data_IF_883827118587
#
_entry.id   IF_883827118587
#
_cell.length_a   1.000
_cell.length_b   1.000
_cell.length_c   1.000
_cell.angle_alpha   90.00
_cell.angle_beta   90.00
_cell.angle_gamma   90.00
#
_symmetry.space_group_name_H-M   'P 1'
#
loop_
_entity.id
_entity.type
_entity.pdbx_description
1 polymer ?
#
# COMPACT_ATOMS: atom_id res chain seq x y z
N UNK A 1 31.46 60.04 9.47
CA UNK A 1 31.30 58.34 8.96
C UNK A 1 30.22 57.82 9.90
N UNK A 2 28.91 57.64 9.31
CA UNK A 2 27.55 57.00 8.82
C UNK A 2 27.80 55.48 9.26
N UNK A 3 28.03 54.52 9.95
CA UNK A 3 28.26 52.81 9.76
C UNK A 3 26.12 52.35 10.14
N UNK A 4 26.30 52.09 8.53
CA UNK A 4 24.80 51.29 8.21
C UNK A 4 24.81 49.94 8.28
N UNK A 5 23.99 49.62 9.65
CA UNK A 5 23.94 48.16 10.12
C UNK A 5 22.91 47.57 9.10
N UNK A 6 23.58 46.81 8.31
CA UNK A 6 22.87 45.50 7.07
C UNK A 6 21.97 44.40 8.18
N UNK A 7 20.97 44.42 8.04
CA UNK A 7 20.08 43.29 8.41
C UNK A 7 20.01 41.94 7.99
N UNK A 8 20.69 41.17 8.06
CA UNK A 8 20.63 39.69 7.45
C UNK A 8 19.07 39.17 7.21
N UNK A 9 17.93 38.80 7.13
CA UNK A 9 16.88 38.31 6.55
C UNK A 9 17.64 36.79 6.77
N UNK A 10 17.34 36.19 8.12
CA UNK A 10 17.68 34.35 7.97
C UNK A 10 16.51 33.90 7.39
N UNK A 11 16.45 32.92 5.92
CA UNK A 11 15.32 32.51 5.47
C UNK A 11 15.36 31.14 6.18
N UNK A 12 14.56 30.93 7.00
CA UNK A 12 14.44 29.58 7.96
C UNK A 12 13.81 28.98 6.92
N UNK A 13 14.25 27.79 6.07
CA UNK A 13 13.93 26.90 5.65
C UNK A 13 13.03 25.93 6.30
N UNK A 14 11.91 25.67 6.22
CA UNK A 14 11.23 24.50 6.53
C UNK A 14 11.09 23.19 6.17
N UNK A 15 11.73 22.35 6.89
CA UNK A 15 12.38 21.21 6.72
C UNK A 15 10.56 20.31 5.84
N UNK A 16 10.66 20.00 4.52
CA UNK A 16 9.86 19.09 3.75
C UNK A 16 9.84 17.81 5.05
N UNK A 17 9.14 17.39 5.56
CA UNK A 17 8.50 16.39 5.68
C UNK A 17 8.69 15.01 4.56
N UNK A 18 9.89 14.96 4.57
CA UNK A 18 9.60 13.37 3.70
C UNK A 18 8.24 12.56 3.74
N UNK A 19 7.41 12.68 3.07
CA UNK A 19 6.13 11.30 3.33
C UNK A 19 7.16 9.93 2.76
N UNK A 20 7.69 9.16 3.32
CA UNK A 20 7.51 8.15 3.23
C UNK A 20 6.73 6.97 2.75
N UNK A 21 7.22 6.80 1.42
CA UNK A 21 6.75 5.55 0.43
C UNK A 21 6.11 4.57 1.61
N UNK A 22 5.11 4.27 2.07
CA UNK A 22 4.66 3.24 2.82
C UNK A 22 4.43 1.70 1.87
N UNK A 23 5.25 1.22 2.34
CA UNK A 23 5.19 -0.04 1.70
C UNK A 23 4.78 -0.89 2.36
N UNK A 24 3.67 -2.03 1.64
CA UNK A 24 2.59 -2.96 2.68
C UNK A 24 4.04 -4.41 3.04
N UNK A 25 3.39 -4.65 4.22
CA UNK A 25 4.59 -6.02 4.27
C UNK A 25 4.38 -7.09 2.96
N UNK A 26 5.40 -7.97 2.56
CA UNK A 26 5.60 -8.60 1.74
C UNK A 26 5.76 -9.78 1.72
N UNK A 27 5.30 -11.11 1.00
CA UNK A 27 6.10 -12.32 1.10
C UNK A 27 6.33 -12.42 -0.07
N UNK A 28 7.47 -13.28 -0.68
CA UNK A 28 7.77 -13.87 -1.78
C UNK A 28 7.90 -15.31 -1.50
N UNK A 29 6.83 -15.81 -2.23
CA UNK A 29 6.42 -17.16 -2.26
C UNK A 29 7.48 -17.91 -3.20
N UNK A 30 8.20 -18.82 -3.54
CA UNK A 30 9.07 -19.45 -4.30
C UNK A 30 8.70 -21.07 -4.16
N UNK A 31 8.66 -21.08 -5.60
CA UNK A 31 8.71 -22.72 -6.32
C UNK A 31 9.67 -23.54 -5.91
N UNK A 32 10.02 -24.37 -5.67
CA UNK A 32 11.01 -25.17 -5.22
C UNK A 32 10.57 -26.57 -5.76
N UNK A 33 9.36 -26.57 -6.30
CA UNK A 33 8.52 -28.03 -6.24
C UNK A 33 9.84 -28.95 -7.80
N UNK A 34 9.69 -30.29 -8.04
CA UNK A 34 10.32 -30.89 -9.00
C UNK A 34 11.16 -30.65 -9.76
N UNK A 35 9.46 -29.57 -11.12
CA UNK A 35 10.07 -28.78 -12.34
C UNK A 35 11.20 -27.93 -12.22
N UNK A 36 11.78 -27.37 -10.92
CA UNK A 36 12.85 -25.98 -10.82
C UNK A 36 14.05 -26.79 -11.24
N UNK A 37 14.12 -28.26 -11.23
CA UNK A 37 15.34 -28.97 -11.69
C UNK A 37 15.47 -29.01 -13.53
N UNK A 38 14.28 -28.33 -14.53
CA UNK A 38 14.45 -28.04 -15.70
C UNK A 38 15.38 -26.79 -15.87
N UNK A 39 15.84 -26.81 -17.06
CA UNK A 39 17.14 -25.74 -17.37
C UNK A 39 16.83 -24.92 -18.65
N UNK A 40 17.10 -23.63 -18.40
CA UNK A 40 17.59 -22.68 -19.53
C UNK A 40 18.70 -22.43 -19.46
N UNK A 41 18.93 -22.87 -21.15
CA UNK A 41 20.43 -22.18 -21.18
C UNK A 41 21.61 -23.05 -20.52
N UNK A 42 21.39 -24.32 -20.00
CA UNK A 42 22.33 -25.36 -19.01
C UNK A 42 22.45 -24.67 -17.72
N UNK A 43 21.47 -23.92 -17.28
CA UNK A 43 21.55 -23.45 -15.71
C UNK A 43 20.16 -23.70 -14.98
N UNK A 44 20.08 -24.37 -14.03
CA UNK A 44 19.10 -24.78 -13.31
C UNK A 44 18.10 -24.25 -12.95
N UNK A 45 16.46 -23.67 -13.31
CA UNK A 45 15.46 -22.96 -12.58
C UNK A 45 15.88 -22.59 -11.63
N UNK A 46 16.00 -23.30 -10.51
CA UNK A 46 16.21 -22.98 -9.31
C UNK A 46 17.88 -22.18 -8.84
N UNK A 47 18.47 -22.25 -9.69
CA UNK A 47 19.80 -21.75 -9.61
C UNK A 47 19.53 -20.20 -10.23
N UNK A 48 19.19 -19.86 -11.40
CA UNK A 48 18.36 -18.80 -11.64
C UNK A 48 17.51 -18.09 -10.91
N UNK A 49 16.49 -18.94 -10.50
CA UNK A 49 15.34 -17.92 -9.37
C UNK A 49 16.62 -17.48 -7.96
N UNK A 50 17.65 -18.21 -7.57
CA UNK A 50 18.53 -17.95 -6.49
C UNK A 50 19.09 -17.18 -6.87
N UNK A 51 19.18 -17.08 -8.10
CA UNK A 51 20.66 -15.41 -8.54
C UNK A 51 19.60 -14.34 -8.37
N UNK A 52 18.83 -14.34 -9.48
CA UNK A 52 17.90 -13.29 -9.41
C UNK A 52 17.39 -12.62 -7.77
N UNK A 53 16.67 -13.53 -7.19
CA UNK A 53 16.28 -12.83 -5.60
C UNK A 53 17.29 -12.47 -5.26
N UNK A 54 18.59 -12.55 -4.90
CA UNK A 54 19.69 -12.08 -4.48
C UNK A 54 19.69 -10.88 -5.03
N UNK A 55 19.94 -10.87 -5.84
CA UNK A 55 20.12 -9.60 -7.03
C UNK A 55 18.69 -9.00 -6.55
N UNK A 56 18.05 -8.88 -6.67
CA UNK A 56 16.42 -7.86 -5.83
C UNK A 56 16.41 -7.47 -4.30
N UNK A 57 16.95 -8.31 -3.60
CA UNK A 57 17.23 -7.99 -1.96
C UNK A 57 18.64 -7.06 -1.96
N UNK A 58 18.96 -6.51 -3.19
CA UNK A 58 20.03 -5.99 -3.13
C UNK A 58 19.87 -4.23 -3.89
N UNK A 59 18.45 -4.52 -4.55
CA UNK A 59 17.87 -3.56 -5.16
C UNK A 59 16.72 -2.67 -4.24
N UNK A 60 16.16 -3.42 -3.42
CA UNK A 60 14.74 -3.42 -2.52
C UNK A 60 15.42 -1.98 -1.46
N UNK A 61 14.61 -1.24 -1.21
CA UNK A 61 14.86 -0.12 -0.48
C UNK A 61 14.63 -0.56 1.07
N UNK A 62 15.49 0.15 2.08
CA UNK A 62 15.44 -0.66 3.44
C UNK A 62 14.09 -0.10 4.15
N UNK A 63 13.12 0.32 3.95
CA UNK A 63 11.93 0.28 4.40
C UNK A 63 10.91 -0.75 3.73
N UNK A 64 11.45 -1.21 2.81
CA UNK A 64 10.64 -2.36 2.13
C UNK A 64 10.76 -3.64 3.54
N UNK A 65 9.77 -4.24 4.03
CA UNK A 65 9.93 -5.55 4.69
C UNK A 65 9.26 -6.78 3.90
N UNK A 66 10.25 -7.53 3.55
CA UNK A 66 9.61 -8.44 2.93
C UNK A 66 10.12 -9.79 3.71
N UNK A 67 9.36 -10.60 3.50
CA UNK A 67 9.39 -12.29 3.67
C UNK A 67 9.80 -13.23 2.94
N UNK A 68 10.17 -14.39 3.19
CA UNK A 68 9.73 -15.82 2.25
C UNK A 68 9.23 -17.02 2.76
N UNK A 69 7.96 -17.79 1.54
CA UNK A 69 7.88 -18.46 1.83
C UNK A 69 8.11 -19.41 0.64
N UNK A 70 8.56 -20.80 0.83
CA UNK A 70 8.82 -21.65 -0.05
C UNK A 70 7.84 -23.06 -0.14
N UNK A 71 7.82 -23.84 -1.38
CA UNK A 71 6.93 -24.97 -1.10
C UNK A 71 7.89 -26.10 -1.84
N UNK A 72 7.51 -26.92 -1.68
CA UNK A 72 7.84 -27.88 -2.11
C UNK A 72 9.20 -28.64 -2.25
N UNK A 73 10.50 -28.11 -1.16
CA UNK A 73 11.52 -27.80 -1.02
C UNK A 73 11.57 -29.37 -0.21
N UNK A 74 11.36 -29.96 0.45
CA UNK A 74 11.63 -30.79 1.46
C UNK A 74 11.04 -32.37 1.01
N UNK A 75 9.64 -32.45 0.64
CA UNK A 75 9.20 -33.81 0.71
C UNK A 75 8.36 -33.79 -0.43
N UNK A 76 8.87 -35.47 -1.35
CA UNK A 76 8.38 -35.65 -2.37
C UNK A 76 6.87 -36.46 -2.53
N UNK A 77 6.08 -35.56 -3.31
CA UNK A 77 4.34 -36.02 -3.51
C UNK A 77 3.60 -35.08 -2.33
N UNK A 78 4.33 -34.24 -1.68
CA UNK A 78 3.35 -33.71 -0.30
C UNK A 78 3.02 -32.64 -0.97
N UNK A 79 1.45 -32.16 -0.90
CA UNK A 79 0.58 -31.35 -0.99
C UNK A 79 0.72 -30.51 0.17
N UNK A 80 1.62 -30.69 1.53
CA UNK A 80 1.66 -30.00 2.60
C UNK A 80 2.67 -29.26 3.24
N UNK A 81 3.86 -29.85 1.40
CA UNK A 81 5.34 -28.98 1.72
C UNK A 81 5.19 -27.47 1.45
N UNK A 82 4.92 -26.74 2.32
CA UNK A 82 4.99 -25.48 2.26
C UNK A 82 5.42 -24.92 3.66
N UNK A 83 6.54 -23.60 3.74
CA UNK A 83 6.99 -23.55 4.91
C UNK A 83 7.21 -22.14 4.35
N UNK A 84 7.29 -21.08 5.22
CA UNK A 84 7.32 -19.57 5.97
C UNK A 84 8.62 -19.84 6.48
N UNK A 85 9.83 -19.63 5.65
CA UNK A 85 11.10 -19.48 6.10
C UNK A 85 11.72 -17.96 6.72
N UNK A 86 11.14 -17.09 6.24
CA UNK A 86 11.18 -16.01 6.89
C UNK A 86 10.18 -15.02 6.91
N UNK A 87 10.16 -14.88 8.26
CA UNK A 87 8.48 -13.49 8.30
C UNK A 87 8.77 -12.22 8.18
N UNK A 88 8.59 -11.13 7.24
CA UNK A 88 8.61 -9.70 6.89
C UNK A 88 8.97 -9.31 8.14
N UNK A 89 10.45 -8.35 8.14
CA UNK A 89 10.50 -7.36 9.07
C UNK A 89 11.87 -6.56 8.64
N UNK A 90 12.33 -6.28 9.58
CA UNK A 90 13.57 -5.18 9.50
C UNK A 90 14.72 -5.35 9.35
N UNK A 91 14.90 -6.92 9.45
CA UNK A 91 16.45 -8.13 9.26
C UNK A 91 16.33 -9.24 8.36
N UNK A 92 15.00 -9.12 7.58
CA UNK A 92 14.92 -10.48 6.88
C UNK A 92 16.19 -10.96 5.45
N UNK A 93 16.59 -9.96 5.13
CA UNK A 93 17.44 -9.94 3.94
C UNK A 93 18.01 -11.16 3.59
N UNK A 94 19.32 -11.18 4.76
CA UNK A 94 20.16 -11.81 4.89
C UNK A 94 19.74 -13.36 4.73
N UNK A 95 18.57 -13.60 5.89
CA UNK A 95 18.11 -14.62 6.24
C UNK A 95 17.43 -15.54 5.00
N UNK A 96 16.91 -14.44 4.13
CA UNK A 96 16.11 -14.77 2.84
C UNK A 96 17.02 -15.09 2.04
N UNK A 97 18.19 -14.75 1.61
CA UNK A 97 19.06 -14.86 1.32
C UNK A 97 19.85 -16.41 1.18
N UNK A 98 20.20 -16.29 2.31
CA UNK A 98 20.58 -18.09 3.22
C UNK A 98 19.79 -18.80 2.75
N UNK A 99 18.08 -18.89 3.25
CA UNK A 99 17.37 -19.74 3.16
C UNK A 99 16.71 -19.63 1.65
N UNK A 100 16.92 -18.84 0.82
CA UNK A 100 16.81 -19.27 -0.81
C UNK A 100 18.40 -20.00 -1.62
N UNK A 101 19.39 -19.59 -1.02
CA UNK A 101 20.28 -20.36 -1.30
C UNK A 101 20.44 -21.99 -0.73
N UNK A 102 19.62 -22.09 0.39
CA UNK A 102 19.34 -23.74 0.49
C UNK A 102 17.95 -24.44 0.24
N UNK A 103 17.47 -23.88 -0.81
CA UNK A 103 16.23 -24.14 -1.24
C UNK A 103 16.89 -25.75 -2.23
N UNK A 104 16.18 -26.29 -2.17
CA UNK A 104 16.01 -28.23 -3.13
C UNK A 104 14.84 -28.11 -3.93
N UNK A 105 15.11 -28.46 -5.32
CA UNK A 105 13.30 -29.09 -5.81
C UNK A 105 13.55 -30.46 -5.57
N UNK A 106 11.69 -30.56 -4.63
CA UNK A 106 11.74 -31.68 -4.45
C UNK A 106 10.24 -32.79 -4.63
N UNK A 107 9.50 -31.82 -4.35
CA UNK A 107 7.96 -31.29 -4.03
C UNK A 107 7.01 -31.53 -5.01
N UNK A 108 5.96 -31.77 -4.79
CA UNK A 108 4.91 -30.84 -5.91
C UNK A 108 4.70 -29.07 -6.02
N UNK A 109 3.44 -28.87 -6.56
CA UNK A 109 3.39 -27.48 -6.75
C UNK A 109 2.19 -26.68 -5.85
N UNK A 110 2.13 -26.62 -4.33
CA UNK A 110 1.10 -26.62 -4.14
C UNK A 110 0.92 -24.95 -4.13
N UNK A 111 0.47 -24.50 -5.03
CA UNK A 111 0.97 -22.51 -5.26
C UNK A 111 -0.46 -21.86 -4.62
N UNK A 112 -1.78 -22.67 -4.37
CA UNK A 112 -2.73 -22.12 -3.90
C UNK A 112 -2.66 -21.85 -2.13
N UNK A 113 -2.47 -23.00 -1.43
CA UNK A 113 -2.30 -23.19 -0.86
C UNK A 113 -0.96 -22.28 0.20
N UNK A 114 0.00 -21.80 -0.64
CA UNK A 114 1.21 -21.30 -0.38
C UNK A 114 1.20 -20.04 -0.05
N UNK A 115 0.10 -19.72 -0.97
CA UNK A 115 -0.38 -18.19 -1.21
C UNK A 115 -1.13 -17.94 -0.37
N UNK A 116 -2.06 -18.88 0.42
CA UNK A 116 -2.98 -18.68 1.69
C UNK A 116 -2.00 -18.34 2.84
N UNK A 117 -1.21 -20.11 2.54
CA UNK A 117 -0.18 -19.93 4.42
C UNK A 117 0.59 -18.20 4.01
N UNK A 118 1.22 -17.66 3.02
CA UNK A 118 1.72 -16.21 3.14
C UNK A 118 0.86 -15.27 3.39
N UNK A 119 -0.59 -15.06 3.08
CA UNK A 119 -1.43 -14.46 3.29
C UNK A 119 -1.95 -14.01 4.65
N UNK A 120 -1.94 -15.40 5.34
CA UNK A 120 -2.06 -15.68 6.56
C UNK A 120 -0.33 -14.85 7.76
N UNK A 121 0.59 -15.09 7.10
CA UNK A 121 1.47 -14.92 7.65
C UNK A 121 1.64 -13.15 8.05
N UNK A 122 1.32 -12.44 7.12
CA UNK A 122 0.88 -11.12 6.58
C UNK A 122 -0.30 -11.05 6.89
N UNK A 123 -1.09 -11.60 7.65
CA UNK A 123 -2.25 -11.21 8.71
C UNK A 123 -3.34 -10.55 7.73
N UNK A 124 -3.44 -10.69 6.58
CA UNK A 124 -3.87 -9.74 5.27
C UNK A 124 -5.68 -9.43 5.82
N UNK A 125 -6.17 -10.13 6.81
CA UNK A 125 -7.25 -9.60 7.40
C UNK A 125 -7.59 -8.61 8.26
N UNK A 126 -6.20 -8.07 8.60
CA UNK A 126 -6.00 -6.71 9.54
C UNK A 126 -5.35 -5.56 9.27
N UNK A 127 -4.46 -6.11 8.15
CA UNK A 127 -3.37 -5.04 7.23
C UNK A 127 -3.66 -5.75 5.67
N UNK A 128 -3.01 -4.74 5.07
CA UNK A 128 -3.11 -4.36 3.76
C UNK A 128 -1.52 -5.53 3.66
N UNK A 129 -1.67 -6.40 2.25
CA UNK A 129 -0.78 -7.28 2.33
C UNK A 129 -0.38 -7.72 1.22
N UNK A 130 1.06 -7.85 0.59
CA UNK A 130 1.28 -8.12 -0.76
C UNK A 130 1.68 -9.57 -0.99
N UNK A 131 1.32 -10.60 -1.67
CA UNK A 131 2.28 -11.56 -1.85
C UNK A 131 2.59 -11.89 -3.18
N UNK A 132 4.26 -12.33 -3.24
CA UNK A 132 4.69 -12.34 -4.67
C UNK A 132 5.02 -13.53 -5.19
N UNK A 133 4.47 -14.35 -5.86
CA UNK A 133 4.48 -15.51 -6.30
C UNK A 133 5.60 -15.64 -7.27
N UNK A 134 6.28 -16.40 -7.36
CA UNK A 134 7.34 -16.90 -8.37
C UNK A 134 6.89 -18.56 -8.33
N UNK A 135 6.82 -18.95 -9.37
CA UNK A 135 6.15 -20.76 -10.18
C UNK A 135 6.61 -20.87 -11.43
N UNK A 136 6.92 -21.72 -11.85
CA UNK A 136 6.97 -22.35 -13.19
C UNK A 136 6.34 -23.41 -13.51
N UNK A 137 5.37 -23.88 -12.73
CA UNK A 137 4.44 -25.25 -13.08
C UNK A 137 3.07 -24.93 -13.03
N UNK A 138 2.42 -25.74 -12.89
CA UNK A 138 0.62 -25.82 -13.17
C UNK A 138 0.61 -26.10 -11.85
N UNK A 139 -0.96 -25.78 -10.85
CA UNK A 139 -0.97 -26.31 -9.30
C UNK A 139 -1.39 -27.80 -10.16
N UNK A 140 -0.92 -28.30 -9.13
CA UNK A 140 -1.20 -30.49 -8.80
C UNK A 140 -1.20 -30.53 -7.27
N UNK A 141 -2.41 -29.89 -6.18
CA UNK A 141 -2.36 -30.11 -5.29
C UNK A 141 -3.97 -28.92 -5.61
N UNK A 142 -4.56 -28.32 -5.58
CA UNK A 142 -5.40 -27.42 -5.66
C UNK A 142 -6.10 -27.73 -6.98
N UNK A 143 -7.64 -28.03 -7.16
CA UNK A 143 -8.36 -27.96 -8.37
C UNK A 143 -8.98 -27.08 -8.89
N UNK A 144 -9.13 -25.94 -8.65
CA UNK A 144 -9.43 -24.77 -8.64
C UNK A 144 -8.33 -23.45 -7.71
N UNK A 145 -7.47 -22.80 -8.44
CA UNK A 145 -6.86 -21.73 -7.85
C UNK A 145 -7.47 -20.93 -8.09
N UNK A 146 -8.18 -20.31 -8.99
CA UNK A 146 -9.20 -19.00 -9.42
C UNK A 146 -10.07 -18.92 -8.26
N UNK A 147 -10.81 -20.21 -7.64
CA UNK A 147 -11.92 -20.05 -6.39
C UNK A 147 -11.34 -19.94 -5.37
N UNK A 148 -9.90 -19.97 -4.98
CA UNK A 148 -8.82 -19.49 -4.08
C UNK A 148 -8.87 -18.03 -3.70
N UNK A 149 -8.03 -17.79 -5.42
CA UNK A 149 -7.94 -16.45 -4.86
C UNK A 149 -9.28 -15.54 -5.26
N UNK A 150 -10.34 -15.65 -5.09
CA UNK A 150 -11.58 -15.22 -5.29
C UNK A 150 -12.15 -15.11 -3.73
N UNK A 151 -11.79 -16.25 -3.20
CA UNK A 151 -12.00 -16.30 -1.38
C UNK A 151 -11.07 -15.45 -1.37
N UNK A 152 -9.83 -15.23 -0.64
CA UNK A 152 -8.91 -14.25 -0.24
C UNK A 152 -8.95 -12.79 -0.61
N UNK A 153 -9.25 -12.96 -1.71
CA UNK A 153 -9.40 -11.35 -2.03
C UNK A 153 -10.90 -10.74 -1.09
N UNK A 154 -12.08 -11.90 -1.38
CA UNK A 154 -13.45 -11.27 -0.13
C UNK A 154 -12.95 -11.02 0.89
N UNK A 155 -12.09 -11.89 1.71
CA UNK A 155 -11.67 -12.22 3.08
C UNK A 155 -10.53 -10.93 3.52
N UNK A 156 -9.72 -10.34 2.72
CA UNK A 156 -8.50 -9.84 3.05
C UNK A 156 -9.29 -8.38 3.27
N UNK A 157 -8.50 -7.36 3.28
CA UNK A 157 -8.65 -5.73 3.56
C UNK A 157 -8.21 -5.24 2.47
N UNK A 158 -6.89 -5.85 2.22
CA UNK A 158 -6.64 -5.46 0.99
C UNK A 158 -5.45 -6.75 0.64
N UNK A 159 -5.56 -7.42 -0.15
CA UNK A 159 -4.70 -8.73 -0.65
C UNK A 159 -4.05 -8.39 -1.96
N UNK A 160 -3.09 -8.27 -2.13
CA UNK A 160 -2.88 -8.09 -3.64
C UNK A 160 -1.97 -9.33 -4.17
N UNK A 161 -1.93 -10.47 -4.67
CA UNK A 161 -0.97 -11.32 -5.46
C UNK A 161 -0.63 -11.44 -6.83
N UNK A 162 0.57 -10.85 -6.73
CA UNK A 162 1.74 -10.78 -7.99
C UNK A 162 2.26 -11.81 -8.27
N UNK A 163 1.97 -12.59 -9.38
CA UNK A 163 2.59 -13.69 -10.04
C UNK A 163 3.17 -13.54 -11.23
N UNK A 164 4.35 -14.08 -11.04
CA UNK A 164 5.56 -14.32 -12.03
C UNK A 164 5.78 -16.00 -12.62
N UNK A 165 5.05 -15.58 -13.97
CA UNK A 165 5.07 -17.13 -14.08
C UNK A 165 6.35 -17.78 -15.48
N UNK A 166 7.65 -18.12 -14.32
CA UNK A 166 8.91 -18.72 -14.88
C UNK A 166 8.89 -19.87 -15.70
N UNK A 167 9.33 -19.43 -16.98
CA UNK A 167 9.73 -20.67 -18.37
C UNK A 167 7.84 -21.37 -18.32
N UNK A 168 7.31 -20.56 -18.05
CA UNK A 168 5.91 -21.13 -18.03
C UNK A 168 5.57 -21.68 -19.72
N UNK A 169 5.31 -22.83 -20.21
CA UNK A 169 5.02 -22.84 -21.43
C UNK A 169 3.62 -23.73 -21.62
N UNK A 170 3.02 -24.44 -20.18
CA UNK A 170 1.43 -24.76 -20.27
C UNK A 170 0.57 -23.63 -20.71
N UNK A 171 -0.41 -23.89 -21.26
CA UNK A 171 -1.37 -22.83 -21.62
C UNK A 171 -2.65 -22.50 -19.89
N UNK A 172 -2.81 -24.06 -19.46
CA UNK A 172 -3.32 -23.94 -18.26
C UNK A 172 -2.91 -23.46 -17.32
N UNK A 173 -1.42 -23.75 -16.86
CA UNK A 173 -0.92 -23.41 -15.71
C UNK A 173 -0.94 -21.69 -15.71
N UNK A 174 -0.80 -21.01 -17.49
CA UNK A 174 -1.01 -19.92 -17.24
C UNK A 174 -1.70 -19.22 -16.95
N UNK A 175 -2.94 -19.64 -17.79
CA UNK A 175 -4.41 -19.34 -16.86
C UNK A 175 -4.55 -19.46 -15.71
N UNK A 176 -3.85 -20.38 -14.57
CA UNK A 176 -4.62 -20.64 -13.35
C UNK A 176 -3.34 -19.21 -12.86
N UNK A 177 -2.35 -19.44 -13.19
CA UNK A 177 -1.16 -18.12 -12.29
C UNK A 177 -2.30 -16.98 -12.49
N UNK A 178 -2.34 -16.13 -14.26
CA UNK A 178 -3.13 -14.98 -14.52
C UNK A 178 -4.33 -14.88 -13.06
N UNK A 179 -4.83 -16.48 -13.49
CA UNK A 179 -6.38 -15.85 -12.69
C UNK A 179 -6.05 -15.45 -11.08
N UNK A 180 -4.96 -16.27 -10.63
CA UNK A 180 -4.42 -15.75 -9.16
C UNK A 180 -4.21 -14.75 -8.68
N UNK A 181 -3.47 -13.80 -10.21
CA UNK A 181 -3.34 -11.99 -9.83
C UNK A 181 -4.85 -11.50 -10.28
N UNK A 182 -5.29 -11.36 -11.07
CA UNK A 182 -6.40 -10.91 -11.94
C UNK A 182 -7.87 -10.84 -10.83
N UNK A 183 -8.05 -12.04 -9.79
CA UNK A 183 -9.23 -11.89 -8.94
C UNK A 183 -8.36 -11.11 -7.26
N UNK A 184 -7.24 -10.90 -7.30
CA UNK A 184 -6.78 -10.02 -6.02
C UNK A 184 -6.30 -9.04 -6.39
N UNK A 185 -6.53 -8.14 -7.66
CA UNK A 185 -5.90 -6.96 -8.08
C UNK A 185 -4.30 -7.11 -8.48
N UNK A 186 -3.76 -8.17 -8.45
CA UNK A 186 -2.38 -8.31 -8.90
C UNK A 186 -2.01 -8.23 -9.90
N UNK A 187 -0.27 -8.45 -10.33
CA UNK A 187 0.06 -8.54 -11.63
C UNK A 187 0.47 -10.03 -12.22
N UNK A 188 -0.19 -10.34 -13.64
CA UNK A 188 0.53 -11.36 -14.08
C UNK A 188 1.70 -11.28 -15.14
N UNK A 189 2.79 -11.66 -14.60
CA UNK A 189 4.20 -11.53 -15.67
C UNK A 189 4.75 -12.94 -16.11
N UNK A 190 5.25 -12.86 -17.15
CA UNK A 190 5.88 -13.93 -18.09
C UNK A 190 7.26 -13.73 -17.90
N UNK A 191 8.38 -14.79 -17.63
CA UNK A 191 9.79 -14.68 -17.51
C UNK A 191 10.36 -15.76 -18.33
N UNK A 192 11.17 -15.46 -19.72
CA UNK A 192 11.63 -16.90 -20.02
C UNK A 192 13.08 -17.46 -19.67
N UNK A 193 13.73 -16.28 -19.08
CA UNK A 193 15.00 -16.29 -18.51
C UNK A 193 15.38 -15.51 -17.10
N UNK A 194 16.74 -15.18 -16.91
CA UNK A 194 17.25 -14.92 -16.03
C UNK A 194 16.93 -13.30 -15.84
N UNK A 195 16.79 -12.49 -16.38
CA UNK A 195 16.72 -11.14 -16.99
C UNK A 195 15.63 -10.69 -16.98
N UNK A 196 14.42 -11.37 -17.66
CA UNK A 196 13.26 -11.77 -17.91
C UNK A 196 12.47 -11.57 -16.16
N UNK A 197 13.20 -12.65 -15.31
CA UNK A 197 12.80 -13.10 -14.34
C UNK A 197 13.06 -11.38 -12.81
N UNK A 198 14.14 -11.00 -13.30
CA UNK A 198 14.61 -9.64 -12.82
C UNK A 198 14.15 -9.01 -12.90
N UNK A 199 13.22 -8.21 -14.27
CA UNK A 199 12.73 -7.27 -14.51
C UNK A 199 11.24 -7.17 -14.52
N UNK A 200 11.05 -8.49 -14.42
CA UNK A 200 9.09 -8.57 -13.49
C UNK A 200 9.32 -8.69 -12.24
N UNK A 201 10.21 -9.86 -11.44
CA UNK A 201 10.30 -9.10 -10.09
C UNK A 201 10.63 -7.61 -9.11
N UNK A 202 11.45 -6.68 -10.31
CA UNK A 202 11.93 -5.73 -9.87
C UNK A 202 10.56 -4.51 -10.11
N UNK A 203 9.18 -5.17 -11.27
CA UNK A 203 8.26 -4.48 -11.24
C UNK A 203 7.44 -4.58 -9.92
N UNK A 204 6.81 -6.23 -9.85
CA UNK A 204 5.82 -6.06 -8.83
C UNK A 204 6.50 -5.96 -7.56
N UNK A 205 7.80 -5.27 -7.42
CA UNK A 205 8.15 -5.08 -6.10
C UNK A 205 8.29 -3.93 -5.94
N UNK A 206 8.34 -2.60 -7.00
CA UNK A 206 7.82 -1.40 -6.90
C UNK A 206 6.63 -1.03 -6.32
N UNK A 207 6.97 -0.01 -5.31
CA UNK A 207 5.39 1.09 -4.63
C UNK A 207 4.54 1.00 -5.39
N UNK A 208 3.50 1.28 -4.81
CA UNK A 208 2.48 1.00 -5.95
C UNK A 208 2.17 2.78 -6.60
N UNK A 209 2.13 2.96 -7.40
CA UNK A 209 1.92 4.28 -7.76
C UNK A 209 1.06 5.32 -6.71
N UNK A 210 1.50 6.33 -6.51
CA UNK A 210 0.75 7.13 -5.64
C UNK A 210 0.35 8.59 -6.28
N UNK A 211 -0.40 9.30 -6.32
CA UNK A 211 -1.49 9.81 -7.01
C UNK A 211 -1.37 11.42 -6.07
N UNK A 212 -1.35 12.67 -6.67
CA UNK A 212 -1.06 13.83 -5.59
C UNK A 212 -3.01 14.21 -5.56
N UNK A 213 -3.90 14.52 -4.37
CA UNK A 213 -5.02 14.07 -3.88
C UNK A 213 -4.56 16.01 -3.35
N UNK A 214 -5.61 16.66 -4.05
CA UNK A 214 -5.89 18.16 -3.40
C UNK A 214 -7.16 17.78 -2.46
N UNK A 215 -7.15 18.31 -1.45
CA UNK A 215 -8.49 18.86 -0.79
C UNK A 215 -8.94 20.34 -0.28
N UNK A 216 -9.99 20.51 -0.92
CA UNK A 216 -10.32 21.77 -0.98
C UNK A 216 -11.88 21.96 0.41
N UNK A 217 -12.02 23.09 0.72
CA UNK A 217 -13.50 22.84 1.42
C UNK A 217 -14.04 24.45 0.92
N UNK A 218 -15.42 24.19 0.41
CA UNK A 218 -15.77 25.71 0.20
C UNK A 218 -17.29 25.77 0.96
N UNK A 219 -17.40 27.72 1.41
CA UNK A 219 -18.31 27.92 2.28
C UNK A 219 -19.77 28.04 1.54
N UNK A 220 -20.69 26.38 1.61
CA UNK A 220 -22.15 26.58 1.51
C UNK A 220 -21.98 26.10 -0.44
N UNK A 221 -23.19 25.28 -0.59
CA UNK A 221 -23.21 24.97 -1.84
C UNK A 221 -22.69 25.98 -2.87
N UNK A 222 -21.77 25.83 -3.88
CA UNK A 222 -21.43 26.52 -4.90
C UNK A 222 -21.07 27.43 -4.11
N UNK A 223 -20.23 28.32 -3.00
CA UNK A 223 -19.64 29.08 -2.18
C UNK A 223 -17.72 29.05 -2.84
N UNK A 224 -17.14 30.34 -2.92
CA UNK A 224 -15.83 29.98 -2.32
C UNK A 224 -15.02 29.57 -1.68
N UNK A 225 -13.63 28.92 -2.52
CA UNK A 225 -12.61 28.30 -1.39
C UNK A 225 -12.69 28.99 -0.20
N UNK A 226 -12.53 28.30 1.01
CA UNK A 226 -12.53 28.60 2.33
C UNK A 226 -10.88 29.29 1.97
N UNK A 227 -10.63 29.93 2.75
CA UNK A 227 -9.23 30.61 3.26
C UNK A 227 -8.29 30.24 4.83
N UNK A 228 -9.39 29.94 5.46
CA UNK A 228 -9.31 30.07 7.20
C UNK A 228 -8.39 28.71 7.02
N UNK A 229 -7.81 28.43 8.11
CA UNK A 229 -7.38 27.50 8.68
C UNK A 229 -8.13 25.94 9.13
N UNK A 230 -8.21 24.82 8.07
CA UNK A 230 -8.76 24.41 8.64
C UNK A 230 -8.48 23.23 9.58
N UNK A 231 -9.10 22.19 9.73
CA UNK A 231 -8.26 20.78 10.74
C UNK A 231 -8.77 19.81 9.76
N UNK A 232 -7.77 18.59 8.63
CA UNK A 232 -8.28 17.67 7.84
C UNK A 232 -8.22 16.41 8.16
N UNK A 233 -8.62 15.38 8.45
CA UNK A 233 -8.41 13.85 8.73
C UNK A 233 -8.80 13.15 7.77
N UNK A 234 -7.49 12.19 7.08
CA UNK A 234 -8.00 11.67 6.23
C UNK A 234 -7.16 9.97 6.51
N UNK A 235 -8.77 9.11 5.86
CA UNK A 235 -8.38 7.50 6.60
C UNK A 235 -8.82 6.71 5.62
N UNK A 236 -7.92 5.62 5.38
CA UNK A 236 -8.25 4.39 4.61
C UNK A 236 -8.74 3.23 5.77
N UNK A 237 -9.59 2.61 5.62
CA UNK A 237 -10.36 1.18 6.52
C UNK A 237 -10.04 1.89 7.98
N UNK A 238 -9.12 1.49 8.75
CA UNK A 238 -8.91 1.60 10.14
C UNK A 238 -7.56 2.61 10.26
N UNK A 239 -6.53 3.28 9.38
CA UNK A 239 -5.51 3.44 9.35
C UNK A 239 -5.71 5.30 8.57
N UNK A 240 -5.16 5.88 9.81
CA UNK A 240 -5.34 7.70 9.73
C UNK A 240 -3.82 7.78 8.64
N UNK A 241 -3.80 8.64 8.04
CA UNK A 241 -2.85 8.88 7.02
C UNK A 241 -2.59 10.19 6.70
N UNK A 242 -3.97 10.98 7.37
CA UNK A 242 -3.66 12.77 8.62
C UNK A 242 -4.22 12.75 9.31
N UNK A 243 -3.97 13.14 10.56
CA UNK A 243 -4.92 13.55 11.99
C UNK A 243 -4.77 14.43 12.20
N UNK A 244 -5.70 15.83 12.09
CA UNK A 244 -5.40 17.02 12.84
C UNK A 244 -4.78 18.19 11.97
N UNK A 245 -4.37 17.56 10.75
CA UNK A 245 -3.82 18.17 10.11
C UNK A 245 -4.18 19.77 9.51
N UNK A 246 -3.45 20.54 9.52
CA UNK A 246 -4.21 21.90 9.89
C UNK A 246 -3.67 22.68 8.28
N UNK A 247 -4.23 23.39 7.90
CA UNK A 247 -4.38 24.35 5.71
C UNK A 247 -5.97 24.66 5.61
N UNK A 248 -6.11 25.66 4.97
CA UNK A 248 -6.85 25.79 4.40
C UNK A 248 -6.81 24.77 3.00
N UNK A 249 -6.20 24.25 2.61
CA UNK A 249 -6.08 23.89 1.63
C UNK A 249 -4.81 22.03 2.18
N UNK A 250 -5.64 20.85 1.93
CA UNK A 250 -4.31 19.85 2.23
C UNK A 250 -3.97 18.88 0.82
N UNK A 251 -2.51 18.40 0.53
CA UNK A 251 -2.59 17.99 -0.27
C UNK A 251 -1.47 16.74 0.37
N UNK A 252 -2.20 15.36 -0.06
CA UNK A 252 -1.68 13.78 0.28
C UNK A 252 -1.40 13.67 -1.41
N UNK A 253 -0.41 12.68 -1.39
CA UNK A 253 0.10 11.32 -2.39
C UNK A 253 -0.56 10.27 -1.27
N UNK A 254 -1.99 9.80 -2.03
CA UNK A 254 -2.60 8.33 -2.03
C UNK A 254 -2.51 7.50 -3.14
N UNK A 255 -2.21 6.19 -2.59
CA UNK A 255 -1.88 5.03 -3.99
C UNK A 255 -4.29 4.98 -4.36
N UNK A 256 -3.83 4.03 -5.06
CA UNK A 256 -5.15 3.45 -5.49
C UNK A 256 -6.05 3.23 -4.39
N UNK A 257 -7.30 2.79 -4.14
CA UNK A 257 -8.14 2.88 -3.19
C UNK A 257 -9.21 3.82 -2.67
N UNK A 258 -10.28 3.06 -1.57
CA UNK A 258 -11.26 3.86 -1.52
C UNK A 258 -10.68 4.97 -0.19
N UNK A 259 -11.29 5.78 0.18
CA UNK A 259 -10.89 6.53 1.40
C UNK A 259 -11.85 7.19 1.83
N UNK A 260 -12.22 7.81 3.09
CA UNK A 260 -12.61 9.52 3.49
C UNK A 260 -11.94 10.44 3.95
N UNK A 261 -12.20 11.60 4.11
CA UNK A 261 -11.82 12.74 4.55
C UNK A 261 -12.87 13.77 5.19
N UNK A 262 -12.44 14.18 6.22
CA UNK A 262 -12.97 14.67 6.90
C UNK A 262 -12.48 16.32 7.39
N UNK A 263 -13.31 17.42 7.42
CA UNK A 263 -12.76 18.71 7.40
C UNK A 263 -13.32 19.37 8.64
N UNK A 264 -12.65 20.38 9.76
CA UNK A 264 -13.59 21.07 10.69
C UNK A 264 -12.59 22.49 10.42
N UNK A 265 -13.79 23.26 11.03
CA UNK A 265 -13.30 24.79 10.83
C UNK A 265 -13.06 24.81 12.40
N UNK A 266 -12.23 25.40 13.00
CA UNK A 266 -11.96 25.35 14.04
C UNK A 266 -12.74 26.92 14.57
N UNK A 267 -13.23 27.67 14.02
CA UNK A 267 -14.15 28.78 14.23
C UNK A 267 -15.38 28.94 14.46
N UNK A 268 -16.06 27.64 13.87
CA UNK A 268 -17.68 27.46 14.32
C UNK A 268 -17.69 26.48 14.77
N UNK A 269 -16.83 25.51 14.71
CA UNK A 269 -17.24 23.99 14.99
C UNK A 269 -17.48 23.05 13.32
N UNK A 270 -17.59 23.28 12.12
CA UNK A 270 -18.36 23.18 11.71
C UNK A 270 -17.48 21.71 10.62
N UNK A 271 -18.24 21.04 10.49
CA UNK A 271 -17.44 19.91 9.65
C UNK A 271 -18.04 19.59 8.35
N UNK A 272 -17.46 18.79 7.91
CA UNK A 272 -17.95 18.21 6.33
C UNK A 272 -17.29 17.03 5.98
N UNK A 273 -17.78 15.70 5.81
CA UNK A 273 -17.03 14.42 5.18
C UNK A 273 -17.58 14.02 4.02
N UNK A 274 -16.05 13.28 3.62
CA UNK A 274 -16.83 12.64 2.11
C UNK A 274 -15.77 11.40 1.99
N UNK A 275 -17.05 10.18 0.97
CA UNK A 275 -16.07 9.40 0.73
C UNK A 275 -15.44 9.47 -1.03
N UNK A 276 -14.39 8.98 -1.30
CA UNK A 276 -14.03 9.37 -2.56
C UNK A 276 -13.11 7.68 -3.01
N UNK A 277 -12.91 7.86 -4.50
CA UNK A 277 -11.76 6.90 -4.80
C UNK A 277 -10.78 7.20 -5.78
N UNK A 278 -9.49 6.83 -5.22
CA UNK A 278 -8.75 7.25 -6.32
C UNK A 278 -8.04 5.99 -6.93
N UNK A 279 -7.89 6.94 -8.57
CA UNK A 279 -7.87 6.20 -9.76
C UNK A 279 -6.74 6.60 -10.45
N UNK A 280 -5.60 6.44 -10.55
CA UNK A 280 -4.83 7.04 -12.20
C UNK A 280 -4.10 8.02 -12.26
N UNK A 281 -4.87 9.04 -11.34
CA UNK A 281 -4.57 10.86 -12.25
C UNK A 281 -4.49 11.03 -10.76
N UNK A 282 -3.90 12.44 -10.71
CA UNK A 282 -4.22 13.86 -10.27
C UNK A 282 -5.42 14.17 -9.62
N UNK A 283 -5.90 14.65 -8.34
CA UNK A 283 -7.31 14.56 -8.28
C UNK A 283 -8.17 16.02 -6.99
N UNK A 284 -9.06 16.11 -7.38
CA UNK A 284 -8.75 17.07 -6.01
C UNK A 284 -10.52 16.76 -5.76
N UNK A 285 -10.41 16.91 -4.43
CA UNK A 285 -11.73 16.45 -3.25
C UNK A 285 -12.35 17.91 -2.70
N UNK A 286 -13.27 17.95 -3.34
CA UNK A 286 -14.14 19.00 -2.32
C UNK A 286 -15.57 18.95 -1.54
N UNK A 287 -14.93 19.53 -0.88
CA UNK A 287 -15.78 19.30 0.86
C UNK A 287 -16.61 20.68 0.95
N UNK A 288 -17.91 20.44 1.42
CA UNK A 288 -18.87 21.81 1.68
C UNK A 288 -19.61 22.03 2.91
N UNK A 289 -18.74 23.15 3.47
CA UNK A 289 -18.84 23.71 4.88
C UNK A 289 -20.22 24.60 4.73
N UNK A 290 -20.97 24.43 6.13
CA UNK A 290 -21.70 25.23 6.69
C UNK A 290 -21.26 26.68 5.91
N UNK A 291 -21.99 27.32 5.28
CA UNK A 291 -21.80 28.49 5.60
C UNK A 291 -22.01 29.48 7.34
N UNK A 292 -20.88 30.81 7.09
CA UNK A 292 -20.83 31.35 8.52
C UNK A 292 -21.68 32.20 8.19
N UNK A 293 -22.33 32.48 9.30
CA UNK A 293 -24.16 33.19 9.37
C UNK A 293 -23.18 34.49 9.88
N UNK A 294 -23.77 35.76 9.20
CA UNK A 294 -23.15 36.60 10.15
C UNK A 294 -23.27 36.69 11.77
N UNK A 295 -22.57 37.52 12.11
CA UNK A 295 -22.12 37.69 13.88
C UNK A 295 -23.60 38.65 14.01
N UNK A 296 -24.74 38.37 15.18
CA UNK A 296 -25.50 38.61 15.75
C UNK A 296 -25.64 39.57 16.38
N UNK A 297 -25.73 41.05 15.62
CA UNK A 297 -25.70 42.37 15.98
C UNK A 297 -26.23 42.38 17.19
N UNK A 298 -25.79 42.51 18.61
CA UNK A 298 -27.13 42.80 19.80
C UNK A 298 -26.94 44.13 19.75
N UNK A 299 -27.72 44.67 18.60
CA UNK A 299 -28.48 46.45 19.75
C UNK A 299 -28.70 46.46 21.23
N UNK A 300 -28.24 46.86 22.30
CA UNK A 300 -28.58 47.33 23.04
C UNK A 300 -28.87 48.39 23.52
N UNK A 301 -30.08 49.25 23.81
CA UNK A 301 -30.13 50.84 23.65
C UNK A 301 -29.17 51.42 24.57
N UNK A 302 -28.63 52.73 24.28
CA UNK A 302 -26.99 52.93 25.55
C UNK A 302 -27.55 53.50 26.58
N UNK A 303 -28.59 53.48 27.31
CA UNK A 303 -29.24 54.37 28.70
C UNK A 303 -29.73 53.40 29.39
N UNK A 304 -29.66 52.31 29.84
CA UNK A 304 -30.91 51.96 31.58
C UNK A 304 -30.97 53.56 31.52
N UNK A 305 -32.01 53.70 32.18
CA UNK A 305 -32.86 54.82 32.85
C UNK A 305 -33.25 54.47 34.29
N UNK A 306 -31.76 54.32 34.64
CA UNK A 306 -31.69 53.76 36.21
C UNK A 306 -32.71 54.47 36.92
N UNK A 307 -34.16 54.23 37.23
CA UNK A 307 -34.70 54.89 38.52
C UNK A 307 -34.31 54.70 39.56
N UNK A 308 -34.00 56.12 40.08
CA UNK A 308 -33.59 55.91 41.80
C UNK A 308 -34.79 55.99 42.56
N UNK A 309 -34.77 54.60 43.52
CA UNK A 309 -35.40 53.95 44.27
C UNK A 309 -35.33 55.21 45.47
N UNK A 310 -35.87 55.70 46.08
CA UNK A 310 -36.17 56.84 47.20
C UNK A 310 -36.53 55.58 48.39
N UNK A 311 -35.53 56.11 49.85
CA UNK A 311 -35.51 55.45 50.74
C UNK A 311 -36.67 56.11 51.82
N UNK A 312 -37.60 55.27 52.21
CA UNK A 312 -38.80 55.75 53.20
C UNK A 312 -37.97 54.92 54.31
#
# INVERSE_FOLDING_TARGET
>A
MQARLIYAAALTALPFAASGQDYANSILVLDASGSMWGQIEGVTKIEIAQGVVGDLLNTLPESQRIGLTAYGHRTRGDCSDIETLVQPGDSSRAQIAAAVNALQPRGKTPMTDAVVQAAEALKYTEEAATVILVSDGIETCNPDPCAAARALEQAGINLTVHVVGFDVTDPEARRQMQCLADETGGQFLSAGNATELGSALEEVTQAAPSYTVTFVAIEGENGPQSTDTLMWDIQRGEEMLAEFEPGATLTKALTDGRYSVSVMRPLDESTAEATFDVSGAEQTVTLVLPSLLPDATVSGPAEATGRRHHPG
#
